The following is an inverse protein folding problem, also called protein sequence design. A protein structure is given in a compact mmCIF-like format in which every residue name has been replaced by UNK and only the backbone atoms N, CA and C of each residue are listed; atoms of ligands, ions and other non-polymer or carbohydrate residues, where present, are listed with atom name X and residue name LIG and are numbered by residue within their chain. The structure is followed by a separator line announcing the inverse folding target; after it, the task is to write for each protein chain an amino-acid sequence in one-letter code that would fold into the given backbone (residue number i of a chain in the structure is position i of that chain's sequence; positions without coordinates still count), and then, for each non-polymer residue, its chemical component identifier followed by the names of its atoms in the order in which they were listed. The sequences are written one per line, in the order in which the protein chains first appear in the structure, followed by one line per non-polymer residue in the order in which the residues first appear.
data_IF_311332190772
#
_entry.id   IF_311332190772
#
_cell.length_a   1.000
_cell.length_b   1.000
_cell.length_c   1.000
_cell.angle_alpha   90.00
_cell.angle_beta   90.00
_cell.angle_gamma   90.00
#
_symmetry.space_group_name_H-M   'P 1'
#
loop_
_entity.id
_entity.type
_entity.pdbx_description
1 polymer ?
#
# COMPACT_ATOMS: atom_id res chain seq x y z
N UNK A 1 11.54 -0.97 -3.30
CA UNK A 1 12.38 -0.62 -4.60
C UNK A 1 11.29 -0.55 -6.03
N UNK A 2 10.06 -1.47 -6.38
CA UNK A 2 9.00 -1.05 -6.95
C UNK A 2 9.08 0.05 -7.27
N UNK A 3 8.57 1.57 -6.11
CA UNK A 3 8.05 2.44 -6.49
C UNK A 3 9.40 3.26 -7.19
N UNK A 4 10.97 3.17 -6.77
CA UNK A 4 11.96 3.59 -7.30
C UNK A 4 11.50 3.79 -8.53
N UNK A 5 11.65 2.21 -9.30
CA UNK A 5 11.30 1.94 -10.45
C UNK A 5 10.36 2.52 -11.32
N UNK A 6 9.47 2.25 -10.72
CA UNK A 6 7.70 3.44 -11.29
C UNK A 6 8.23 4.98 -11.63
N UNK A 7 8.94 5.35 -10.64
CA UNK A 7 9.29 6.62 -10.41
C UNK A 7 10.68 7.18 -11.70
N UNK A 8 11.47 6.22 -12.11
CA UNK A 8 12.64 6.39 -13.08
C UNK A 8 11.68 6.02 -14.02
N UNK A 9 10.85 5.25 -14.46
CA UNK A 9 9.94 5.11 -15.49
C UNK A 9 9.50 6.32 -16.20
N UNK A 10 8.40 6.80 -15.21
CA UNK A 10 8.11 8.40 -15.02
C UNK A 10 8.45 9.15 -15.58
N UNK A 11 10.15 9.45 -14.60
CA UNK A 11 11.01 10.51 -14.88
C UNK A 11 10.68 11.96 -14.62
N UNK A 12 10.40 12.14 -13.43
CA UNK A 12 10.02 13.72 -13.06
C UNK A 12 10.80 14.24 -13.16
N UNK A 13 11.03 15.01 -14.03
CA UNK A 13 11.69 16.18 -13.90
C UNK A 13 12.34 16.96 -12.76
N UNK A 14 13.07 18.00 -12.27
CA UNK A 14 13.32 18.90 -11.05
C UNK A 14 12.77 18.63 -9.93
N UNK A 15 13.00 17.35 -9.78
CA UNK A 15 12.98 16.29 -8.33
C UNK A 15 14.44 16.34 -7.56
N UNK A 16 14.08 16.85 -6.93
CA UNK A 16 15.22 16.24 -5.46
C UNK A 16 14.74 14.97 -4.77
N UNK A 17 15.20 13.89 -4.36
CA UNK A 17 14.90 12.74 -3.86
C UNK A 17 15.56 12.37 -2.63
N UNK A 18 15.01 12.09 -1.74
CA UNK A 18 15.93 11.43 -0.05
C UNK A 18 15.31 10.09 0.50
N UNK A 19 16.19 9.16 0.54
CA UNK A 19 15.56 7.80 0.77
C UNK A 19 15.74 7.74 2.48
N UNK A 20 14.70 7.23 2.99
CA UNK A 20 14.90 6.99 4.34
C UNK A 20 14.12 5.61 4.47
N UNK A 21 14.97 4.67 5.34
CA UNK A 21 14.41 3.36 5.77
C UNK A 21 14.57 3.22 7.49
N UNK A 22 15.02 1.88 8.14
CA UNK A 22 15.38 1.84 9.08
C UNK A 22 16.84 1.58 9.57
N UNK A 23 17.64 1.63 10.74
CA UNK A 23 18.55 2.11 11.12
C UNK A 23 19.92 1.02 10.57
N UNK A 24 19.07 -0.63 10.70
CA UNK A 24 19.87 -1.15 9.86
C UNK A 24 19.64 -1.10 8.27
N UNK A 25 19.48 -0.63 7.60
CA UNK A 25 19.51 -0.47 6.21
C UNK A 25 20.38 1.21 5.86
N UNK A 26 20.06 1.77 6.72
CA UNK A 26 20.62 3.21 6.52
C UNK A 26 22.67 2.73 6.10
N UNK A 27 22.95 3.79 6.02
CA UNK A 27 24.07 4.26 4.88
C UNK A 27 24.41 2.70 3.94
N UNK A 28 23.80 2.48 3.59
CA UNK A 28 23.18 1.38 2.13
C UNK A 28 23.06 2.33 1.20
N UNK A 29 24.06 2.08 -0.22
CA UNK A 29 23.54 2.44 -1.40
C UNK A 29 22.39 2.07 -2.44
N UNK A 30 21.68 2.76 -3.05
CA UNK A 30 20.55 2.29 -3.85
C UNK A 30 20.69 3.13 -4.80
N UNK A 31 21.27 2.53 -6.33
CA UNK A 31 21.00 3.07 -7.54
C UNK A 31 19.68 3.45 -7.95
N UNK A 32 19.77 4.81 -8.37
CA UNK A 32 18.47 5.41 -8.98
C UNK A 32 18.63 6.62 -9.69
N UNK A 33 17.46 6.83 -10.98
CA UNK A 33 17.98 8.00 -11.70
C UNK A 33 19.25 7.68 -12.34
N UNK A 34 19.97 7.11 -12.50
CA UNK A 34 21.26 6.63 -12.76
C UNK A 34 22.48 7.18 -11.69
N UNK A 35 22.03 7.86 -10.43
CA UNK A 35 22.57 8.44 -9.42
C UNK A 35 22.82 7.15 -8.05
N UNK A 36 23.80 7.01 -7.63
CA UNK A 36 23.93 6.38 -5.87
C UNK A 36 23.26 7.41 -4.74
N UNK A 37 22.27 7.07 -4.65
CA UNK A 37 21.51 7.64 -3.16
C UNK A 37 22.19 7.00 -2.02
N UNK A 38 22.33 7.45 -0.61
CA UNK A 38 22.75 7.01 0.44
C UNK A 38 21.14 6.91 0.86
N UNK A 39 21.15 5.46 1.69
CA UNK A 39 19.37 5.38 2.44
C UNK A 39 20.04 5.93 3.82
N UNK A 40 19.40 7.30 3.98
CA UNK A 40 19.45 7.79 5.40
C UNK A 40 18.35 7.17 6.54
N UNK A 41 18.99 7.00 7.81
CA UNK A 41 18.04 6.83 9.06
C UNK A 41 16.73 7.58 8.84
N UNK A 42 15.44 6.73 9.22
CA UNK A 42 13.96 7.46 9.18
C UNK A 42 14.04 8.05 10.83
N UNK A 43 14.54 8.87 11.20
CA UNK A 43 14.11 9.83 12.50
C UNK A 43 12.79 10.80 12.55
N UNK A 44 13.12 11.30 13.84
CA UNK A 44 11.52 12.45 14.30
C UNK A 44 12.17 13.98 13.24
N UNK A 45 13.70 14.30 13.11
CA UNK A 45 14.09 15.13 12.64
C UNK A 45 14.40 15.01 11.35
N UNK A 46 13.97 13.77 10.65
CA UNK A 46 14.27 13.69 9.27
C UNK A 46 13.58 14.24 8.23
N UNK A 47 12.06 15.07 8.77
CA UNK A 47 11.24 16.44 8.12
C UNK A 47 11.18 17.64 8.17
N UNK A 48 12.62 18.29 9.59
CA UNK A 48 12.97 19.34 9.54
C UNK A 48 13.55 19.94 7.91
N UNK A 49 13.79 19.69 7.12
CA UNK A 49 14.14 19.91 5.68
C UNK A 49 13.01 19.88 4.55
N UNK A 50 11.88 20.11 4.97
CA UNK A 50 10.84 20.67 4.42
C UNK A 50 10.59 19.95 2.85
N UNK A 51 9.79 18.77 2.78
CA UNK A 51 9.65 17.97 1.60
C UNK A 51 8.25 18.36 1.43
N UNK A 52 7.86 18.23 0.00
CA UNK A 52 6.93 18.61 -0.67
C UNK A 52 5.86 17.57 -0.38
N UNK A 53 6.83 16.12 -1.03
CA UNK A 53 5.75 14.92 -0.89
C UNK A 53 6.52 13.93 0.10
N UNK A 54 5.81 13.14 0.18
CA UNK A 54 6.50 11.97 0.97
C UNK A 54 5.66 10.29 0.88
N UNK A 55 6.73 9.48 0.63
CA UNK A 55 5.49 8.33 -0.06
C UNK A 55 6.15 6.82 1.34
N UNK A 56 5.11 6.86 1.76
CA UNK A 56 5.38 5.67 2.63
C UNK A 56 4.74 4.72 2.65
N UNK A 57 5.93 3.32 2.45
CA UNK A 57 5.93 2.23 2.63
C UNK A 57 6.51 1.00 3.61
N UNK A 58 6.33 1.74 4.35
CA UNK A 58 7.65 0.85 5.80
C UNK A 58 6.73 0.06 6.60
N UNK A 59 4.95 0.11 6.50
CA UNK A 59 4.35 -0.15 6.94
C UNK A 59 3.61 0.51 8.27
N UNK A 60 2.07 -0.20 8.75
CA UNK A 60 1.55 0.63 9.93
C UNK A 60 1.96 1.53 10.90
N UNK A 61 2.87 0.33 11.69
CA UNK A 61 3.61 1.43 12.88
C UNK A 61 4.45 2.30 12.57
N UNK A 62 5.31 2.24 11.50
CA UNK A 62 5.97 3.49 10.93
C UNK A 62 5.15 4.66 10.02
N UNK A 63 3.96 4.24 9.37
CA UNK A 63 2.85 5.50 8.64
C UNK A 63 2.67 6.22 10.61
N UNK A 64 1.81 5.35 11.41
CA UNK A 64 1.39 5.29 12.39
C UNK A 64 2.06 6.61 13.14
N UNK A 65 3.45 6.57 13.43
CA UNK A 65 4.42 7.20 14.21
C UNK A 65 4.83 8.49 13.42
N UNK A 66 5.17 8.44 12.13
CA UNK A 66 6.14 9.34 11.19
C UNK A 66 5.03 10.36 10.48
N UNK A 67 3.99 10.07 9.90
CA UNK A 67 3.21 10.97 9.05
C UNK A 67 2.53 11.77 9.61
N UNK A 68 2.06 12.07 11.08
CA UNK A 68 1.95 13.29 11.60
C UNK A 68 2.95 14.52 11.67
N UNK A 69 4.18 13.79 12.00
CA UNK A 69 5.22 14.73 12.17
C UNK A 69 5.56 15.40 10.48
N UNK A 70 5.51 14.74 9.46
CA UNK A 70 5.84 14.73 8.22
C UNK A 70 4.56 16.36 7.90
N UNK A 71 3.64 15.32 8.17
CA UNK A 71 2.06 16.56 7.70
C UNK A 71 2.63 18.16 8.60
N UNK A 72 3.00 18.00 9.67
CA UNK A 72 3.04 19.25 10.49
C UNK A 72 4.43 20.07 9.90
N UNK A 73 5.23 19.72 8.87
CA UNK A 73 5.88 20.61 8.57
C UNK A 73 5.27 21.16 6.89
N UNK A 74 4.22 20.91 6.82
CA UNK A 74 3.19 21.35 5.01
C UNK A 74 3.74 19.47 4.23
N UNK A 75 4.19 18.89 4.55
CA UNK A 75 4.65 17.67 4.04
C UNK A 75 3.20 17.03 2.89
N UNK A 76 2.85 17.15 1.99
CA UNK A 76 1.61 15.90 1.51
C UNK A 76 2.36 14.21 1.40
N UNK A 77 1.87 13.41 2.23
CA UNK A 77 2.06 12.35 1.94
C UNK A 77 1.05 11.30 1.38
N UNK A 78 1.41 10.36 0.99
CA UNK A 78 0.88 9.27 0.45
C UNK A 78 1.46 8.30 0.80
N UNK A 79 0.22 7.52 1.96
CA UNK A 79 0.32 6.66 2.62
C UNK A 79 0.08 5.17 2.16
N UNK A 80 0.80 4.22 1.73
CA UNK A 80 0.48 3.02 1.39
C UNK A 80 -0.15 1.98 2.51
N UNK A 81 0.22 2.30 4.01
CA UNK A 81 -0.11 1.40 4.83
C UNK A 81 -1.75 1.18 5.06
N UNK A 82 -2.41 0.24 5.69
CA UNK A 82 -3.57 0.41 6.23
C UNK A 82 -4.35 1.60 7.07
N UNK A 83 -3.34 2.41 7.51
CA UNK A 83 -3.74 2.79 9.15
C UNK A 83 -4.07 3.77 8.89
N UNK A 84 -4.73 4.77 7.42
CA UNK A 84 -5.20 5.95 7.39
C UNK A 84 -6.39 5.66 6.33
N UNK A 85 -6.93 4.47 5.75
CA UNK A 85 -7.63 4.06 4.31
C UNK A 85 -9.32 4.29 4.89
N UNK A 86 -9.40 4.01 6.56
CA UNK A 86 -10.62 4.42 7.12
C UNK A 86 -11.08 5.55 7.68
N UNK A 87 -10.02 5.88 7.98
CA UNK A 87 -9.81 7.59 8.20
C UNK A 87 -11.43 8.38 7.63
N UNK A 88 -12.16 8.98 8.29
CA UNK A 88 -13.18 9.94 7.58
C UNK A 88 -12.50 11.36 6.62
N UNK A 89 -11.37 11.71 7.64
CA UNK A 89 -11.10 12.78 7.21
C UNK A 89 -9.71 12.70 5.81
N UNK A 90 -9.36 11.73 5.36
CA UNK A 90 -8.49 10.69 4.68
C UNK A 90 -9.02 10.74 3.13
N UNK A 91 -8.45 11.29 2.12
CA UNK A 91 -9.29 10.30 1.32
C UNK A 91 -8.20 9.19 0.72
N UNK A 92 -9.31 8.18 0.14
CA UNK A 92 -8.68 7.00 -0.29
C UNK A 92 -8.79 6.71 -1.50
N UNK A 93 -7.64 7.09 -2.52
CA UNK A 93 -7.71 7.31 -3.92
C UNK A 93 -6.83 6.43 -4.43
N UNK A 94 -7.65 5.71 -5.89
CA UNK A 94 -7.17 5.31 -6.74
C UNK A 94 -7.41 6.42 -8.27
N UNK A 95 -6.38 7.23 -9.00
CA UNK A 95 -6.24 7.93 -9.52
C UNK A 95 -7.32 8.02 -10.83
N UNK A 96 -7.45 6.64 -11.38
CA UNK A 96 -8.38 5.84 -12.41
C UNK A 96 -10.44 6.02 -12.10
N UNK A 97 -10.30 5.55 -10.45
CA UNK A 97 -11.85 6.01 -10.25
C UNK A 97 -12.32 6.91 -9.30
N UNK A 98 -11.22 7.83 -8.83
CA UNK A 98 -11.97 8.81 -7.88
C UNK A 98 -10.57 9.87 -8.29
N UNK A 99 -10.07 10.62 -8.98
CA UNK A 99 -9.02 11.92 -8.94
C UNK A 99 -9.18 12.72 -8.58
N UNK A 100 -10.74 13.28 -8.48
CA UNK A 100 -10.85 14.57 -7.48
C UNK A 100 -10.99 14.06 -6.05
N UNK A 101 -10.86 13.53 -5.60
CA UNK A 101 -10.79 13.24 -4.33
C UNK A 101 -9.27 13.79 -3.68
N UNK A 102 -8.04 13.60 -4.64
CA UNK A 102 -7.12 14.15 -4.22
C UNK A 102 -7.11 15.48 -3.12
N UNK A 103 -7.68 16.11 -4.05
CA UNK A 103 -7.92 17.63 -3.40
C UNK A 103 -8.46 17.77 -2.19
N UNK A 104 -9.15 17.23 -1.66
CA UNK A 104 -9.85 16.94 -0.33
C UNK A 104 -8.86 16.47 0.96
N UNK A 105 -7.61 16.14 0.17
CA UNK A 105 -6.69 15.93 1.65
C UNK A 105 -6.18 17.10 2.31
N UNK A 106 -6.29 16.73 3.86
CA UNK A 106 -5.74 17.60 4.52
C UNK A 106 -3.74 17.12 5.12
N UNK A 107 -2.88 17.02 3.90
CA UNK A 107 -1.55 16.63 4.11
C UNK A 107 -1.82 15.23 4.09
N UNK A 108 -2.83 14.40 4.00
CA UNK A 108 -2.57 12.49 4.08
C UNK A 108 -3.74 12.23 2.70
N UNK A 109 -3.01 11.30 1.87
CA UNK A 109 -3.56 10.88 1.05
C UNK A 109 -3.18 9.09 1.53
N UNK A 110 -4.24 8.48 1.10
CA UNK A 110 -4.21 6.98 1.40
C UNK A 110 -4.04 5.74 0.01
N UNK A 111 -3.64 5.14 0.07
CA UNK A 111 -2.98 4.26 -1.37
C UNK A 111 -3.65 3.04 -0.85
N UNK A 112 -5.51 2.62 -1.14
CA UNK A 112 -5.77 1.39 -0.93
C UNK A 112 -4.76 -0.23 -1.03
N UNK A 113 -5.58 -1.26 -0.53
CA UNK A 113 -5.20 -2.40 -0.51
C UNK A 113 -5.22 -2.69 -2.17
N UNK A 114 -4.16 -3.95 -2.03
CA UNK A 114 -3.54 -4.15 -3.29
C UNK A 114 -4.68 -5.05 -4.38
N UNK A 115 -5.53 -5.62 -3.65
CA UNK A 115 -6.62 -6.03 -4.60
C UNK A 115 -7.64 -5.33 -4.81
N UNK A 116 -8.11 -4.54 -3.82
CA UNK A 116 -8.62 -3.82 -4.11
C UNK A 116 -8.65 -2.39 -5.03
N UNK A 117 -7.09 -2.06 -5.17
CA UNK A 117 -7.04 -1.33 -6.55
C UNK A 117 -7.26 -1.65 -8.22
N UNK A 118 -6.72 -2.72 -8.17
CA UNK A 118 -7.07 -3.70 -9.25
C UNK A 118 -8.76 -3.86 -9.52
N UNK A 119 -9.27 -4.24 -8.68
CA UNK A 119 -11.10 -4.98 -8.62
C UNK A 119 -11.64 -3.64 -9.30
N UNK A 120 -11.44 -2.22 -8.53
CA UNK A 120 -12.23 -0.92 -8.37
C UNK A 120 -11.91 -0.36 -9.61
N UNK A 121 -10.58 -0.19 -10.38
CA UNK A 121 -10.35 -0.06 -11.74
C UNK A 121 -11.19 -0.64 -12.96
N UNK A 122 -11.08 -2.32 -12.53
CA UNK A 122 -12.24 -2.78 -13.62
C UNK A 122 -13.75 -2.61 -13.07
N UNK A 123 -14.33 -2.40 -11.75
CA UNK A 123 -15.26 -1.69 -11.29
C UNK A 123 -15.89 -0.74 -12.15
N UNK A 124 -15.07 0.67 -12.01
CA UNK A 124 -15.62 2.15 -12.02
C UNK A 124 -16.47 1.61 -13.45
N UNK A 125 -15.63 1.52 -14.20
CA UNK A 125 -16.63 1.45 -15.82
C UNK A 125 -17.98 1.39 -16.30
N UNK A 126 -17.54 -0.37 -15.61
CA UNK A 126 -19.23 -1.25 -14.90
C UNK A 126 -20.18 -0.82 -14.22
N UNK A 127 -19.68 0.40 -13.37
CA UNK A 127 -20.20 0.98 -12.36
C UNK A 127 -20.89 2.10 -13.39
N UNK A 128 -20.50 3.04 -13.53
CA UNK A 128 -20.80 4.03 -14.46
C UNK A 128 -21.63 4.17 -15.35
N UNK A 129 -21.61 2.56 -16.34
CA UNK A 129 -22.46 2.42 -17.06
C UNK A 129 -24.09 1.25 -16.52
N UNK A 130 -24.00 0.94 -15.87
CA UNK A 130 -24.64 -0.41 -15.48
C UNK A 130 -25.57 -0.73 -13.93
N UNK A 131 -24.82 0.95 -13.05
CA UNK A 131 -24.80 0.75 -11.39
C UNK A 131 -24.76 -0.31 -10.77
N UNK A 132 -23.96 -0.88 -10.48
CA UNK A 132 -23.31 -2.51 -9.65
C UNK A 132 -24.35 -2.37 -8.38
N UNK A 133 -24.62 -3.14 -8.26
CA UNK A 133 -25.61 -3.83 -6.99
C UNK A 133 -25.50 -4.57 -6.02
N UNK A 134 -24.12 -5.16 -6.78
CA UNK A 134 -23.71 -6.28 -5.82
C UNK A 134 -22.23 -6.79 -6.48
N UNK A 135 -21.48 -6.96 -5.53
CA UNK A 135 -20.11 -7.73 -6.13
C UNK A 135 -19.86 -8.84 -5.24
N UNK A 136 -18.97 -9.92 -6.01
CA UNK A 136 -18.59 -11.19 -4.92
C UNK A 136 -16.88 -11.31 -5.81
N UNK A 137 -16.28 -11.30 -4.55
CA UNK A 137 -14.43 -11.41 -5.08
C UNK A 137 -14.47 -12.52 -4.46
N UNK A 138 -13.57 -13.13 -5.48
CA UNK A 138 -12.78 -14.43 -5.21
C UNK A 138 -11.21 -14.02 -6.08
N UNK A 139 -10.19 -14.26 -4.97
CA UNK A 139 -8.88 -13.73 -5.42
C UNK A 139 -7.87 -14.93 -5.01
N UNK A 140 -7.46 -14.76 -6.21
CA UNK A 140 -5.49 -15.67 -5.85
C UNK A 140 -4.63 -14.52 -5.80
N UNK A 141 -3.59 -14.50 -4.57
CA UNK A 141 -2.92 -13.58 -4.53
C UNK A 141 -1.16 -14.26 -4.46
N UNK A 142 -0.62 -13.30 -4.87
CA UNK A 142 0.80 -13.80 -5.02
C UNK A 142 1.23 -13.79 -2.93
N UNK A 143 2.40 -14.21 -3.20
CA UNK A 143 3.09 -14.45 -2.01
C UNK A 143 3.53 -13.23 -1.73
N UNK A 144 4.39 -12.19 -2.59
CA UNK A 144 4.82 -11.16 -2.39
C UNK A 144 4.21 -9.63 -1.56
N UNK A 145 2.86 -9.94 -1.49
CA UNK A 145 2.10 -9.46 -0.74
C UNK A 145 2.50 -9.49 1.19
N UNK A 146 2.92 -10.38 1.28
CA UNK A 146 3.39 -11.03 2.38
C UNK A 146 5.18 -10.60 2.58
N UNK A 147 5.60 -9.61 1.52
CA UNK A 147 7.03 -9.03 1.57
C UNK A 147 7.96 -10.05 1.41
N UNK A 148 9.28 -10.05 1.39
CA UNK A 148 10.12 -11.08 1.65
C UNK A 148 10.17 -12.15 2.01
N UNK A 149 9.35 -12.26 3.50
CA UNK A 149 9.48 -13.47 4.30
C UNK A 149 8.98 -14.10 2.99
N UNK A 150 7.46 -13.95 2.37
CA UNK A 150 6.54 -14.66 1.68
C UNK A 150 7.16 -15.13 0.60
N UNK A 151 8.13 -14.08 0.33
CA UNK A 151 8.82 -15.09 -1.44
C UNK A 151 10.12 -16.07 -1.37
N UNK A 152 10.44 -15.89 0.55
CA UNK A 152 11.71 -16.68 0.92
C UNK A 152 10.88 -17.98 1.07
N UNK A 153 9.41 -17.86 1.42
CA UNK A 153 8.93 -19.38 1.56
C UNK A 153 8.54 -20.11 0.39
N UNK A 154 8.24 -19.12 -0.76
CA UNK A 154 8.03 -20.17 -1.85
C UNK A 154 9.46 -20.37 -2.16
N UNK A 155 10.61 -19.58 -2.18
CA UNK A 155 11.78 -20.31 -2.84
C UNK A 155 12.51 -21.41 -2.43
N UNK A 156 12.15 -21.15 -0.99
CA UNK A 156 12.60 -22.32 -0.15
C UNK A 156 11.63 -23.49 -0.07
N UNK A 157 10.47 -23.29 -0.43
CA UNK A 157 9.33 -24.47 -0.42
C UNK A 157 9.40 -25.53 -1.63
N UNK A 158 10.50 -24.51 -2.74
CA UNK A 158 11.10 -25.35 -4.29
C UNK A 158 12.02 -26.25 -4.49
N UNK A 159 12.86 -25.73 -2.99
CA UNK A 159 13.58 -26.36 -2.24
C UNK A 159 13.56 -27.84 -1.29
N UNK A 160 12.23 -27.73 -0.42
CA UNK A 160 11.85 -28.98 -0.02
C UNK A 160 12.20 -28.05 1.43
N UNK A 161 12.36 -26.95 1.52
CA UNK A 161 12.50 -26.30 3.31
C UNK A 161 11.42 -25.85 3.64
N UNK A 162 10.84 -26.40 4.55
CA UNK A 162 9.54 -25.96 5.34
C UNK A 162 9.57 -24.67 5.71
N UNK A 163 7.88 -23.98 5.64
CA UNK A 163 7.79 -22.51 5.38
C UNK A 163 8.17 -22.05 6.69
N UNK A 164 8.27 -20.92 7.09
CA UNK A 164 8.85 -19.74 8.26
C UNK A 164 7.61 -19.14 7.99
N UNK A 165 6.93 -18.45 7.07
CA UNK A 165 5.68 -17.21 7.13
C UNK A 165 4.40 -17.94 6.85
N UNK A 166 4.21 -18.85 6.38
CA UNK A 166 2.95 -19.28 5.79
C UNK A 166 2.76 -20.45 7.04
N UNK A 167 1.77 -20.77 7.72
CA UNK A 167 1.08 -21.76 8.00
C UNK A 167 1.72 -23.31 7.33
N UNK A 168 1.36 -23.14 6.27
CA UNK A 168 1.80 -24.39 4.88
C UNK A 168 2.40 -24.01 4.34
N UNK A 169 3.01 -25.10 3.30
CA UNK A 169 3.81 -25.04 2.29
C UNK A 169 3.30 -24.43 1.06
N UNK A 170 3.51 -22.98 0.52
CA UNK A 170 3.01 -22.24 -0.42
C UNK A 170 3.28 -22.92 -1.95
N UNK A 171 4.08 -23.78 -2.18
CA UNK A 171 4.87 -23.56 -3.65
C UNK A 171 3.00 -24.82 -4.06
N UNK A 172 3.15 -25.09 -4.95
CA UNK A 172 1.49 -25.48 -5.60
C UNK A 172 0.18 -25.45 -4.97
N UNK A 173 0.16 -24.77 -3.86
CA UNK A 173 -0.57 -24.86 -2.90
C UNK A 173 -1.80 -23.13 -3.27
N UNK A 174 -2.69 -23.50 -2.70
CA UNK A 174 -3.77 -22.10 -2.33
C UNK A 174 -3.96 -22.27 -0.73
N UNK A 175 -3.64 -21.24 -0.38
CA UNK A 175 -3.88 -21.11 1.52
C UNK A 175 -4.90 -20.30 1.06
N UNK A 176 -5.95 -20.53 1.52
CA UNK A 176 -7.55 -19.93 1.95
C UNK A 176 -7.72 -18.71 3.21
N UNK A 177 -6.56 -18.03 3.03
CA UNK A 177 -6.44 -17.61 4.56
C UNK A 177 -5.59 -16.87 4.19
N UNK A 178 -5.76 -15.18 4.23
CA UNK A 178 -4.87 -14.16 4.12
C UNK A 178 -5.10 -12.87 5.25
N UNK A 179 -4.59 -12.41 6.10
CA UNK A 179 -4.30 -11.49 7.23
C UNK A 179 -5.47 -12.35 8.20
N UNK A 180 -5.60 -12.06 9.27
CA UNK A 180 -6.02 -12.87 10.61
C UNK A 180 -7.63 -12.80 10.37
N UNK A 181 -8.16 -14.09 11.22
CA UNK A 181 -9.37 -13.75 11.00
C UNK A 181 -9.97 -13.36 11.86
N UNK A 182 -11.24 -12.46 11.71
CA UNK A 182 -12.00 -11.91 12.39
C UNK A 182 -13.10 -12.79 13.42
N UNK A 183 -13.85 -12.04 14.42
CA UNK A 183 -14.74 -13.21 15.22
C UNK A 183 -16.12 -13.18 14.45
N UNK A 184 -16.27 -13.21 13.21
CA UNK A 184 -17.47 -13.58 12.12
C UNK A 184 -17.18 -14.55 11.34
N UNK A 185 -15.43 -14.87 11.22
CA UNK A 185 -15.11 -15.70 9.95
C UNK A 185 -14.33 -15.34 8.90
N UNK A 186 -14.73 -14.12 9.32
CA UNK A 186 -14.17 -13.12 7.49
C UNK A 186 -12.73 -12.82 7.98
N UNK A 187 -11.76 -12.77 7.21
CA UNK A 187 -10.56 -12.30 7.32
C UNK A 187 -10.23 -10.02 7.62
N UNK A 188 -9.36 -10.33 8.04
CA UNK A 188 -9.10 -8.77 7.75
C UNK A 188 -8.72 -8.75 5.97
N UNK A 189 -8.32 -9.22 5.50
CA UNK A 189 -8.18 -9.10 3.87
C UNK A 189 -9.61 -8.80 3.23
N UNK A 190 -10.28 -9.68 3.64
CA UNK A 190 -12.06 -9.60 3.07
C UNK A 190 -12.53 -7.95 3.63
N UNK A 191 -12.51 -7.79 4.56
CA UNK A 191 -12.94 -6.12 5.33
C UNK A 191 -12.50 -5.27 4.86
N UNK A 192 -11.04 -5.60 3.95
CA UNK A 192 -10.39 -4.16 3.31
C UNK A 192 -11.20 -4.05 2.08
N UNK A 193 -11.18 -4.89 1.26
CA UNK A 193 -12.11 -5.31 0.35
C UNK A 193 -13.41 -4.66 -0.02
N UNK A 194 -14.04 -5.41 1.46
CA UNK A 194 -15.53 -4.93 1.56
C UNK A 194 -15.63 -3.17 1.95
N UNK A 195 -15.02 -2.88 2.65
CA UNK A 195 -15.02 -1.36 3.51
C UNK A 195 -14.03 -0.38 2.33
N UNK A 196 -12.99 -0.72 1.58
CA UNK A 196 -12.45 0.28 0.58
C UNK A 196 -13.23 0.71 -0.71
N UNK A 197 -13.47 -0.42 -1.03
CA UNK A 197 -14.14 -0.68 -2.12
C UNK A 197 -15.78 0.23 -2.54
N UNK A 198 -16.17 0.05 -1.22
CA UNK A 198 -17.16 1.20 -0.52
C UNK A 198 -17.17 2.33 -0.65
N UNK A 199 -15.76 2.54 -0.04
CA UNK A 199 -15.20 4.03 0.07
C UNK A 199 -15.14 4.96 -1.17
N UNK A 200 -14.17 3.96 -1.86
CA UNK A 200 -13.54 4.25 -3.16
C UNK A 200 -14.49 4.52 -4.18
N UNK A 201 -15.80 4.14 -3.97
CA UNK A 201 -16.68 3.67 -5.23
C UNK A 201 -17.76 4.93 -4.93
N UNK A 202 -17.99 5.66 -3.08
CA UNK A 202 -18.90 6.41 -2.64
C UNK A 202 -19.91 5.76 -2.74
N UNK A 203 -20.27 4.40 -2.29
CA UNK A 203 -21.68 3.91 -2.40
C UNK A 203 -21.04 3.00 -0.97
N UNK A 204 -22.05 3.43 0.01
CA UNK A 204 -21.97 2.69 1.39
C UNK A 204 -22.74 1.70 1.78
N UNK A 205 -23.71 1.10 1.20
CA UNK A 205 -24.60 0.53 1.26
C UNK A 205 -24.31 -0.56 0.22
N UNK A 206 -23.20 -0.37 -1.03
CA UNK A 206 -22.88 -1.94 -2.01
C UNK A 206 -22.75 -3.09 -1.05
N UNK A 207 -23.86 -4.10 -1.80
CA UNK A 207 -23.37 -5.91 -1.34
C UNK A 207 -21.75 -5.90 -1.54
N UNK A 208 -21.06 -6.28 -0.56
CA UNK A 208 -20.19 -7.47 -1.40
C UNK A 208 -19.79 -8.50 -0.24
#
# INVERSE_FOLDING_TARGET
RTVLKVLEEKNFKNCTYTLFASKKSAGTKVQFLGQNYIIQELTEDSFKFNFDYAIFCAGGAVSKKFIPIAVQTGCIVIDNSSVYRMDKNVPLVVPEVNPEKIFENKGIIANPNCSTIQAVVALKPLDDKYKIKRVVYSTYQAVSGSGKAGIEDLENGIKGIAPKKFPYPIVNNCLPHIDVFMPDGYTKEEYKMINETRKILNKPNLTI
#
